data_IF_467781615383
#
_entry.id   IF_467781615383
#
_cell.length_a   1.000
_cell.length_b   1.000
_cell.length_c   1.000
_cell.angle_alpha   90.00
_cell.angle_beta   90.00
_cell.angle_gamma   90.00
#
_symmetry.space_group_name_H-M   'P 1'
#
loop_
_entity.id
_entity.type
_entity.pdbx_description
1 polymer ?
#
# COMPACT_ATOMS: atom_id res chain seq x y z
N UNK A 1 3.25 -12.77 -5.54
CA UNK A 1 2.89 -10.93 -6.79
C UNK A 1 1.73 -10.57 -5.95
N UNK A 2 2.02 -8.98 -5.34
CA UNK A 2 1.20 -8.03 -5.10
C UNK A 2 0.69 -7.41 -6.38
N UNK A 3 -0.71 -7.55 -6.11
CA UNK A 3 -1.17 -6.46 -7.23
C UNK A 3 -2.15 -5.28 -6.71
N UNK A 4 -2.59 -4.27 -6.88
CA UNK A 4 -3.00 -3.09 -6.19
C UNK A 4 -3.54 -2.49 -7.82
N UNK A 5 -4.94 -2.11 -7.53
CA UNK A 5 -6.18 -1.39 -8.19
C UNK A 5 -7.09 -0.73 -7.75
N UNK A 6 -7.02 0.28 -6.74
CA UNK A 6 -8.46 0.39 -6.14
C UNK A 6 -8.89 2.22 -6.34
N UNK A 7 -9.83 2.66 -6.03
CA UNK A 7 -10.22 4.20 -5.63
C UNK A 7 -10.25 3.96 -4.33
N UNK A 8 -9.50 5.35 -3.22
CA UNK A 8 -9.54 5.61 -2.12
C UNK A 8 -9.60 6.79 -1.74
N UNK A 9 -10.32 7.18 -0.58
CA UNK A 9 -10.18 7.99 0.15
C UNK A 9 -10.72 8.55 1.35
N UNK A 10 -9.88 9.05 2.18
CA UNK A 10 -10.30 9.33 3.74
C UNK A 10 -11.77 9.26 4.21
N UNK A 11 -12.26 8.47 4.75
CA UNK A 11 -13.66 8.84 5.69
C UNK A 11 -14.03 10.33 6.19
N UNK A 12 -12.87 10.62 6.75
CA UNK A 12 -13.03 11.95 6.94
C UNK A 12 -12.92 13.17 5.72
N UNK A 13 -12.66 12.73 4.40
CA UNK A 13 -12.55 13.79 3.59
C UNK A 13 -13.28 13.10 2.32
N UNK A 14 -14.24 12.29 2.06
CA UNK A 14 -14.92 11.71 1.22
C UNK A 14 -14.58 12.41 -0.54
N UNK A 15 -14.75 13.75 -0.84
CA UNK A 15 -14.71 14.26 -1.72
C UNK A 15 -12.99 14.56 -2.28
N UNK A 16 -11.96 14.22 -1.29
CA UNK A 16 -10.68 14.53 -1.86
C UNK A 16 -10.41 12.42 -2.28
N UNK A 17 -9.90 12.24 -3.30
CA UNK A 17 -9.64 11.02 -3.62
C UNK A 17 -8.06 11.08 -3.63
N UNK A 18 -7.29 10.13 -2.76
CA UNK A 18 -5.76 10.04 -2.72
C UNK A 18 -5.18 9.24 -3.98
N UNK A 19 -6.42 7.58 -4.37
CA UNK A 19 -5.65 7.05 -5.02
C UNK A 19 -6.76 7.45 -5.82
N UNK A 20 -6.67 6.93 -7.12
CA UNK A 20 -7.51 7.00 -8.26
C UNK A 20 -7.17 6.08 -9.58
N UNK A 21 -7.49 4.97 -9.48
CA UNK A 21 -6.63 4.28 -10.51
C UNK A 21 -5.32 3.84 -10.49
N UNK A 22 -4.67 3.89 -9.38
CA UNK A 22 -3.37 3.97 -9.42
C UNK A 22 -3.59 2.13 -9.63
N UNK A 23 -2.14 1.71 -10.50
CA UNK A 23 -1.95 0.17 -10.67
C UNK A 23 -0.09 0.38 -9.99
N UNK A 24 0.13 -0.60 -9.22
CA UNK A 24 1.44 -1.70 -8.76
C UNK A 24 0.99 -2.90 -8.27
N UNK A 25 2.77 -3.47 -9.25
CA UNK A 25 2.39 -4.47 -9.56
C UNK A 25 3.88 -4.87 -8.28
N UNK A 26 3.80 -5.58 -7.74
CA UNK A 26 5.14 -6.29 -7.05
C UNK A 26 5.43 -8.03 -6.85
N UNK A 27 6.52 -8.26 -7.29
CA UNK A 27 7.07 -10.01 -7.18
C UNK A 27 7.24 -10.25 -5.43
N UNK A 28 6.92 -11.24 -5.72
CA UNK A 28 7.80 -12.26 -4.48
C UNK A 28 8.83 -11.93 -4.07
N UNK A 29 9.31 -11.51 -2.61
CA UNK A 29 10.54 -11.04 -2.57
C UNK A 29 11.26 -9.75 -3.25
N UNK A 30 10.44 -8.83 -3.80
CA UNK A 30 10.81 -7.87 -4.40
C UNK A 30 10.80 -6.72 -3.43
N UNK A 31 11.65 -5.79 -3.52
CA UNK A 31 11.61 -4.27 -2.83
C UNK A 31 11.74 -3.69 -3.35
N UNK A 32 10.29 -2.28 -3.36
CA UNK A 32 10.37 -1.07 -4.50
C UNK A 32 10.40 0.35 -3.64
N UNK A 33 10.78 0.59 -3.90
CA UNK A 33 10.90 1.81 -3.54
C UNK A 33 9.44 3.06 -3.94
N UNK A 34 8.71 3.80 -3.11
CA UNK A 34 7.43 4.71 -3.45
C UNK A 34 7.94 5.61 -3.20
N UNK A 35 8.63 6.31 -4.27
CA UNK A 35 9.11 7.48 -4.17
C UNK A 35 7.87 8.64 -5.09
N UNK A 36 7.96 9.90 -4.16
CA UNK A 36 7.26 11.37 -4.35
C UNK A 36 7.20 12.34 -3.50
N UNK A 37 6.62 13.62 -4.06
CA UNK A 37 6.26 14.73 -3.14
C UNK A 37 5.64 14.22 -1.99
N UNK A 38 5.58 15.15 -0.61
CA UNK A 38 4.81 15.40 0.33
C UNK A 38 3.51 15.35 0.05
N UNK A 39 3.08 14.53 0.62
CA UNK A 39 0.95 14.37 0.01
C UNK A 39 1.03 13.83 -1.04
N UNK A 40 1.72 13.24 -1.56
CA UNK A 40 1.24 12.33 -2.90
C UNK A 40 0.62 11.11 -2.86
N UNK A 41 0.26 10.67 -1.22
CA UNK A 41 -0.27 9.11 -0.95
C UNK A 41 0.68 7.94 -0.58
N UNK A 42 1.50 8.14 -0.33
CA UNK A 42 2.38 7.39 -0.31
C UNK A 42 2.65 6.17 0.63
N UNK A 43 2.35 6.85 2.03
CA UNK A 43 1.81 6.67 3.28
C UNK A 43 -0.18 5.64 3.20
N UNK A 44 -0.74 6.34 2.32
CA UNK A 44 -2.02 5.79 2.48
C UNK A 44 -1.73 4.84 1.48
N UNK A 45 -0.92 4.63 0.15
CA UNK A 45 -0.92 3.71 -0.38
C UNK A 45 -0.32 2.21 0.61
N UNK A 46 0.68 2.17 1.80
CA UNK A 46 1.22 1.56 2.81
C UNK A 46 0.11 1.21 3.65
N UNK A 47 -0.80 1.93 4.29
CA UNK A 47 -1.57 1.95 4.91
C UNK A 47 -2.90 0.53 4.43
N UNK A 48 -3.09 0.68 2.95
CA UNK A 48 -4.18 0.06 2.16
C UNK A 48 -3.59 -1.01 2.04
N UNK A 49 -2.29 -2.05 1.68
CA UNK A 49 -1.58 -2.52 2.06
C UNK A 49 -1.41 -4.09 3.22
N UNK A 50 -1.47 -2.35 4.37
CA UNK A 50 -1.29 -3.37 5.92
C UNK A 50 -2.63 -3.67 5.97
N UNK A 51 -4.19 -3.17 5.06
CA UNK A 51 -5.60 -3.30 5.54
C UNK A 51 -5.72 -2.57 7.11
N UNK A 52 -5.10 -1.30 7.13
CA UNK A 52 -5.54 -0.12 8.28
C UNK A 52 -6.43 0.42 7.52
N UNK A 53 -6.78 0.32 6.58
CA UNK A 53 -8.51 0.92 5.91
C UNK A 53 -8.19 -0.04 4.36
N UNK A 54 -9.80 -0.20 4.07
CA UNK A 54 -9.93 -0.99 2.99
C UNK A 54 -10.54 0.03 1.71
N UNK A 55 -10.07 -0.33 0.76
CA UNK A 55 -10.54 0.30 -0.63
C UNK A 55 -12.14 0.70 -0.81
N UNK A 56 -12.19 2.00 -1.31
CA UNK A 56 -13.84 2.22 -1.55
C UNK A 56 -14.41 1.28 -2.58
N UNK A 57 -13.38 1.30 -3.88
CA UNK A 57 -13.98 0.42 -4.81
C UNK A 57 -12.34 -0.16 -5.53
N UNK A 58 -12.60 -1.31 -6.18
CA UNK A 58 -11.62 -1.81 -7.00
C UNK A 58 -10.97 -3.53 -5.83
N UNK A 59 -9.76 -4.01 -5.95
CA UNK A 59 -9.28 -4.61 -4.76
C UNK A 59 -7.95 -4.75 -4.87
N UNK A 60 -7.41 -5.17 -4.09
CA UNK A 60 -6.12 -5.56 -3.40
C UNK A 60 -5.72 -7.14 -3.29
N UNK A 61 -4.93 -7.52 -4.00
CA UNK A 61 -4.59 -8.83 -3.93
C UNK A 61 -3.00 -9.33 -3.20
N UNK A 62 -2.86 -10.40 -2.95
CA UNK A 62 -1.37 -11.07 -3.13
C UNK A 62 -1.90 -12.42 -3.74
N UNK A 63 -0.60 -12.60 -4.58
CA UNK A 63 -0.58 -13.70 -4.73
C UNK A 63 -2.36 -14.42 -5.74
N UNK A 64 -3.04 -13.12 -5.88
CA UNK A 64 -4.26 -13.62 -6.47
C UNK A 64 -5.18 -13.40 -5.56
N UNK A 65 -5.17 -13.62 -4.29
CA UNK A 65 -5.89 -13.72 -3.36
C UNK A 65 -6.11 -12.35 -2.86
N UNK A 66 -7.73 -11.80 -3.00
CA UNK A 66 -8.18 -10.32 -2.26
C UNK A 66 -7.48 -10.07 -0.44
N UNK A 67 -6.72 -9.01 -0.10
CA UNK A 67 -6.59 -8.67 1.19
C UNK A 67 -7.12 -9.14 2.00
N UNK A 68 -8.45 -8.58 1.68
CA UNK A 68 -9.93 -9.02 2.83
C UNK A 68 -10.24 -10.14 3.24
N UNK A 69 -10.00 -11.59 2.40
CA UNK A 69 -9.45 -12.29 2.38
C UNK A 69 -8.66 -13.65 3.31
N UNK A 70 -7.91 -12.29 3.73
CA UNK A 70 -6.46 -12.57 4.47
C UNK A 70 -6.92 -12.59 5.67
N UNK A 71 -5.88 -13.42 6.83
CA UNK A 71 -5.81 -13.25 7.70
C UNK A 71 -4.72 -11.78 8.16
N UNK A 72 -5.26 -10.93 9.21
CA UNK A 72 -4.49 -9.75 8.96
C UNK A 72 -3.19 -9.94 9.99
N UNK A 73 -2.90 -10.84 10.08
CA UNK A 73 -1.33 -11.59 11.02
C UNK A 73 -0.33 -11.77 9.99
N UNK A 74 -1.20 -12.88 9.51
CA UNK A 74 -0.26 -13.31 8.13
C UNK A 74 0.01 -12.23 6.76
N UNK A 75 -0.99 -11.54 7.11
CA UNK A 75 -0.70 -10.49 5.63
C UNK A 75 0.12 -9.51 6.63
N UNK A 76 0.34 -9.08 7.38
CA UNK A 76 1.38 -8.06 7.83
C UNK A 76 2.87 -8.62 7.97
N UNK A 77 2.67 -9.94 8.21
CA UNK A 77 4.14 -10.98 8.28
C UNK A 77 4.15 -10.84 7.28
N UNK A 78 3.65 -11.06 5.88
CA UNK A 78 4.17 -11.01 4.63
C UNK A 78 4.85 -9.37 4.18
N UNK A 79 4.45 -8.83 4.91
CA UNK A 79 5.10 -6.79 4.20
C UNK A 79 6.07 -6.34 5.51
N UNK A 80 7.55 -6.16 4.90
CA UNK A 80 8.20 -5.57 5.56
C UNK A 80 8.12 -3.84 4.78
N UNK A 81 8.26 -3.19 5.76
CA UNK A 81 8.36 -1.81 5.04
C UNK A 81 9.49 -0.98 5.98
N UNK A 82 10.06 0.37 5.76
CA UNK A 82 10.85 1.25 6.37
C UNK A 82 10.11 2.31 6.19
N UNK A 83 9.75 3.11 7.59
CA UNK A 83 9.64 4.44 7.46
C UNK A 83 10.32 5.25 7.16
N UNK A 84 9.90 6.82 7.35
CA UNK A 84 11.04 8.02 7.79
C UNK A 84 11.02 7.90 8.77
N UNK A 85 12.05 8.54 9.28
CA UNK A 85 12.90 9.25 10.19
C UNK A 85 11.91 10.63 10.68
N UNK A 86 12.53 11.55 11.08
CA UNK A 86 11.43 12.75 11.06
C UNK A 86 12.78 13.85 10.70
N UNK A 87 12.67 14.11 9.43
CA UNK A 87 13.97 15.13 9.01
C UNK A 87 13.86 15.25 7.51
N UNK A 88 13.27 16.53 7.61
CA UNK A 88 13.42 17.44 6.42
C UNK A 88 13.76 17.26 4.92
N UNK A 89 13.16 16.51 4.14
CA UNK A 89 13.19 16.41 2.87
C UNK A 89 11.77 16.28 1.67
N UNK A 90 12.03 17.26 1.15
CA UNK A 90 10.82 17.60 0.22
C UNK A 90 10.04 16.74 -0.51
N UNK A 91 10.89 15.45 -0.91
CA UNK A 91 10.59 14.16 -1.38
C UNK A 91 10.60 13.17 0.18
N UNK A 92 9.70 12.06 -0.33
CA UNK A 92 9.49 10.93 0.49
C UNK A 92 9.82 9.65 -0.41
N UNK A 93 10.38 8.81 0.11
CA UNK A 93 10.87 7.68 0.14
C UNK A 93 10.36 6.78 0.99
N UNK A 94 9.31 5.44 0.42
CA UNK A 94 9.18 4.09 1.27
C UNK A 94 9.56 2.99 0.85
N UNK A 95 10.21 2.04 1.48
CA UNK A 95 10.51 0.61 1.08
C UNK A 95 9.83 -0.25 1.21
N UNK A 96 9.48 -1.16 0.41
CA UNK A 96 8.27 -1.92 0.62
C UNK A 96 9.40 -3.34 0.74
N UNK A 97 9.10 -4.21 0.88
CA UNK A 97 9.33 -5.53 0.83
C UNK A 97 7.83 -6.31 0.60
N UNK A 98 7.56 -7.38 0.24
CA UNK A 98 6.42 -8.00 -0.21
C UNK A 98 7.18 -9.75 -0.69
N UNK A 99 6.83 -10.47 0.81
CA UNK A 99 7.07 -12.18 0.63
C UNK A 99 5.67 -12.82 0.05
N UNK A 100 5.98 -13.48 -0.66
CA UNK A 100 4.63 -14.56 -1.41
C UNK A 100 4.20 -15.44 -0.29
N UNK A 101 3.15 -16.02 -0.75
CA UNK A 101 2.31 -16.97 0.27
C UNK A 101 4.03 -18.40 -0.13
N UNK A 102 4.33 -18.33 1.19
CA UNK A 102 5.55 -19.52 1.43
C UNK A 102 4.99 -21.12 1.12
#
# INVERSE_FOLDING_TARGET
MFEYQCIFHYPARPHNRVCDHYRLSVKAGETVALCGPSGSGKSTAISLLLRFFDPVAGSITLDGHDLRSLNLKFLRDCIGYVGQEPGGYSSEVFLLTVDGFR
#
